data_IF_170033161390
#
_entry.id   IF_170033161390
#
_cell.length_a   1.000
_cell.length_b   1.000
_cell.length_c   1.000
_cell.angle_alpha   90.00
_cell.angle_beta   90.00
_cell.angle_gamma   90.00
#
_symmetry.space_group_name_H-M   'P 1'
#
loop_
_entity.id
_entity.type
_entity.pdbx_description
1 polymer ?
#
# COMPACT_ATOMS: atom_id res chain seq x y z
N UNK A 1 -1.23 6.65 4.79
CA UNK A 1 -1.29 6.73 3.30
C UNK A 1 -2.55 6.45 2.67
N UNK A 2 -3.42 6.83 2.32
CA UNK A 2 -4.54 6.41 1.62
C UNK A 2 -4.30 6.31 0.26
N UNK A 3 -3.94 7.00 -0.34
CA UNK A 3 -3.61 7.36 -2.16
C UNK A 3 -4.86 7.54 -2.49
N UNK A 4 -4.80 7.05 -3.93
CA UNK A 4 -5.81 7.33 -4.91
C UNK A 4 -6.63 6.19 -4.97
N UNK A 5 -7.73 6.89 -5.96
CA UNK A 5 -9.00 5.85 -6.50
C UNK A 5 -9.44 5.43 -5.24
N UNK A 6 -9.13 4.00 -5.20
CA UNK A 6 -9.99 2.82 -4.37
C UNK A 6 -8.84 2.87 -2.88
N UNK A 7 -7.60 3.58 -3.23
CA UNK A 7 -7.10 3.19 -1.62
C UNK A 7 -8.13 3.94 -0.62
N UNK A 8 -7.93 5.13 -0.46
CA UNK A 8 -9.24 5.72 0.68
C UNK A 8 -10.02 4.70 0.93
N UNK A 9 -10.89 3.84 0.38
CA UNK A 9 -12.05 3.34 0.41
C UNK A 9 -11.68 1.81 0.96
N UNK A 10 -10.73 1.54 0.73
CA UNK A 10 -10.19 -0.16 1.04
C UNK A 10 -9.33 -0.03 2.59
N UNK A 11 -8.06 1.38 2.95
CA UNK A 11 -7.32 1.63 3.69
C UNK A 11 -8.27 1.82 4.82
N UNK A 12 -9.63 2.56 4.78
CA UNK A 12 -10.59 2.74 5.72
C UNK A 12 -11.06 1.62 6.52
N UNK A 13 -11.39 0.54 5.18
CA UNK A 13 -11.86 -0.68 6.22
C UNK A 13 -10.58 -1.72 6.95
N UNK A 14 -9.82 -1.37 6.35
CA UNK A 14 -8.45 -1.68 6.99
C UNK A 14 -7.94 -1.31 8.55
N UNK A 15 -7.97 0.22 8.44
CA UNK A 15 -8.39 0.77 9.88
C UNK A 15 -9.55 -0.15 11.30
N UNK A 16 -10.35 -0.41 10.64
CA UNK A 16 -11.22 -0.86 11.25
C UNK A 16 -10.85 -2.14 12.08
N UNK A 17 -10.37 -3.06 11.13
CA UNK A 17 -9.66 -4.35 11.63
C UNK A 17 -9.02 -3.89 12.68
N UNK A 18 -8.20 -3.30 12.33
CA UNK A 18 -6.88 -2.71 13.33
C UNK A 18 -7.56 -2.59 14.77
N UNK A 19 -8.49 -1.21 14.55
CA UNK A 19 -9.28 -0.85 15.82
C UNK A 19 -10.12 -2.02 16.53
N UNK A 20 -10.50 -2.70 15.88
CA UNK A 20 -10.90 -4.49 16.14
C UNK A 20 -10.01 -5.26 17.14
N UNK A 21 -8.88 -5.57 16.12
CA UNK A 21 -7.77 -5.78 17.25
C UNK A 21 -7.18 -5.24 18.48
N UNK A 22 -7.05 -3.29 18.56
CA UNK A 22 -7.18 -3.00 19.49
C UNK A 22 -7.80 -3.31 20.70
N UNK A 23 -9.09 -3.50 20.45
CA UNK A 23 -10.27 -4.03 21.58
C UNK A 23 -10.09 -4.93 21.94
N UNK A 24 -9.77 -6.23 21.68
CA UNK A 24 -9.20 -7.80 21.90
C UNK A 24 -7.97 -8.06 22.52
N UNK A 25 -7.24 -7.43 21.79
CA UNK A 25 -5.64 -7.56 22.54
C UNK A 25 -4.70 -6.54 23.22
N UNK A 26 -5.45 -5.43 23.48
CA UNK A 26 -4.45 -4.55 24.81
C UNK A 26 -3.89 -3.35 23.91
N UNK A 27 -4.11 -3.35 22.85
CA UNK A 27 -3.12 -2.74 21.60
C UNK A 27 -3.56 -1.31 21.53
N UNK A 28 -2.89 -0.38 21.16
CA UNK A 28 -2.74 1.47 20.66
C UNK A 28 -2.38 1.07 19.30
N UNK A 29 -2.94 1.86 18.64
CA UNK A 29 -2.43 2.37 17.02
C UNK A 29 -2.96 3.72 17.20
N UNK A 30 -1.58 4.72 16.95
CA UNK A 30 -1.44 5.78 16.67
C UNK A 30 -1.82 6.12 14.93
N UNK A 31 -2.79 6.20 14.89
CA UNK A 31 -2.98 6.25 13.11
C UNK A 31 -2.82 7.26 12.81
N UNK A 32 -1.63 8.03 11.97
CA UNK A 32 -1.41 9.42 11.33
C UNK A 32 -1.98 9.01 9.82
N UNK A 33 -2.60 10.30 9.27
CA UNK A 33 -3.06 10.16 7.83
C UNK A 33 -2.16 11.53 7.22
N UNK A 34 -1.77 10.71 6.29
CA UNK A 34 -1.07 12.13 5.71
C UNK A 34 -0.76 11.91 4.46
N UNK A 35 -1.01 12.69 3.05
CA UNK A 35 -1.22 12.82 1.52
C UNK A 35 0.13 12.08 1.13
N UNK A 36 -0.27 11.18 0.24
CA UNK A 36 0.87 10.54 -0.65
C UNK A 36 -0.03 10.24 -2.12
N UNK A 37 0.87 9.90 -3.11
CA UNK A 37 0.51 10.00 -4.55
C UNK A 37 0.00 11.22 -5.10
N UNK A 38 -0.94 10.54 -6.13
CA UNK A 38 -1.73 11.69 -7.09
C UNK A 38 -2.61 12.78 -6.55
N UNK A 39 -3.55 12.60 -5.37
CA UNK A 39 -3.26 13.65 -4.30
C UNK A 39 -2.72 14.49 -3.58
N UNK A 40 -1.24 13.98 -3.43
CA UNK A 40 -0.46 14.55 -2.41
C UNK A 40 0.49 15.60 -4.39
N UNK A 41 -0.22 15.11 -5.06
CA UNK A 41 0.69 15.95 -6.79
C UNK A 41 -0.47 17.18 -6.46
N UNK A 42 -1.64 17.25 -6.17
CA UNK A 42 -2.82 17.75 -6.51
C UNK A 42 -3.11 19.12 -5.30
N UNK A 43 -2.29 18.50 -4.39
CA UNK A 43 -2.56 19.56 -2.97
C UNK A 43 -0.91 20.27 -3.02
N UNK A 44 -0.40 19.39 -3.67
CA UNK A 44 1.54 20.29 -3.08
C UNK A 44 2.27 20.34 -4.18
N UNK A 45 2.09 19.88 -5.40
CA UNK A 45 3.00 19.94 -6.46
C UNK A 45 3.69 18.29 -6.68
N UNK A 46 4.24 17.57 -5.70
CA UNK A 46 4.94 15.93 -5.17
C UNK A 46 4.16 15.44 -4.36
N UNK A 47 4.53 14.10 -5.17
CA UNK A 47 3.99 12.65 -4.88
C UNK A 47 4.16 12.51 -3.27
N UNK A 48 4.85 12.98 -2.59
CA UNK A 48 5.64 12.45 -1.74
C UNK A 48 5.89 13.96 -0.88
N UNK A 49 5.55 14.50 -0.15
CA UNK A 49 6.00 15.84 0.09
C UNK A 49 6.24 15.69 1.81
N UNK A 50 7.28 16.14 2.10
CA UNK A 50 8.18 16.88 3.24
C UNK A 50 7.85 16.45 4.92
N UNK A 51 6.50 16.68 4.90
CA UNK A 51 5.43 16.28 5.90
C UNK A 51 5.19 15.19 5.91
N UNK A 52 4.90 14.25 5.01
CA UNK A 52 4.77 12.90 4.54
C UNK A 52 6.01 12.17 5.11
N UNK A 53 7.20 12.54 4.41
CA UNK A 53 8.64 12.03 4.48
C UNK A 53 8.72 12.04 6.29
N UNK A 54 8.89 13.16 6.96
CA UNK A 54 9.27 13.28 7.56
C UNK A 54 7.80 12.24 9.29
N UNK A 55 6.55 12.13 9.21
CA UNK A 55 5.75 11.41 9.06
C UNK A 55 6.26 9.62 9.38
N UNK A 56 6.17 9.36 7.74
CA UNK A 56 6.57 8.23 7.80
C UNK A 56 8.00 7.70 8.56
N UNK A 57 8.72 8.36 8.86
CA UNK A 57 9.88 8.29 9.56
C UNK A 57 9.92 8.40 10.81
N UNK A 58 8.89 8.89 11.28
CA UNK A 58 8.43 9.09 13.11
C UNK A 58 7.95 7.80 13.65
N UNK A 59 6.94 7.16 12.56
CA UNK A 59 6.19 5.69 12.49
C UNK A 59 6.98 5.25 12.33
N UNK A 60 6.68 3.52 13.36
CA UNK A 60 7.10 2.33 13.39
C UNK A 60 6.55 1.28 12.01
N UNK A 61 5.42 1.75 11.00
CA UNK A 61 4.90 1.36 9.93
C UNK A 61 3.97 1.92 9.35
N UNK A 62 4.15 1.83 7.82
CA UNK A 62 3.47 2.52 6.77
C UNK A 62 2.08 1.47 6.25
N UNK A 63 1.35 1.89 6.75
CA UNK A 63 -0.25 1.82 5.91
C UNK A 63 -0.77 2.38 4.25
N UNK A 64 -0.23 1.18 3.36
CA UNK A 64 -0.35 2.44 1.95
C UNK A 64 -1.66 1.94 1.27
N UNK A 65 -2.30 2.21 0.86
CA UNK A 65 -3.43 2.07 -0.03
C UNK A 65 -2.83 1.82 -1.33
N UNK A 66 -3.85 2.31 -2.54
CA UNK A 66 -3.83 2.75 -3.74
C UNK A 66 -2.87 3.75 -4.06
N UNK A 67 -1.68 3.69 -5.40
CA UNK A 67 -1.48 5.51 -5.86
C UNK A 67 -1.56 5.26 -7.48
N UNK A 68 -2.05 6.19 -8.17
CA UNK A 68 -2.19 6.48 -9.46
C UNK A 68 -3.41 6.46 -10.16
N UNK A 69 -3.33 6.69 -10.89
CA UNK A 69 -5.20 7.03 -11.70
C UNK A 69 -4.50 7.62 -13.53
N UNK A 70 -5.70 7.33 -14.13
CA UNK A 70 -5.65 8.16 -15.85
C UNK A 70 -4.96 10.01 -15.97
N UNK A 71 -5.70 10.62 -15.03
CA UNK A 71 -5.72 11.77 -14.28
C UNK A 71 -3.82 12.21 -14.51
N UNK A 72 -2.49 11.36 -13.75
CA UNK A 72 -1.76 11.36 -13.59
C UNK A 72 -1.17 10.03 -14.86
N UNK A 73 -1.39 9.57 -15.51
CA UNK A 73 -0.90 8.77 -16.17
C UNK A 73 -0.08 9.13 -18.01
N UNK A 74 0.10 10.49 -18.21
CA UNK A 74 1.00 10.73 -19.08
C UNK A 74 2.06 10.72 -19.04
N UNK A 75 2.79 9.74 -20.27
CA UNK A 75 3.76 9.64 -20.39
C UNK A 75 5.21 10.36 -19.87
N UNK A 76 4.83 11.84 -20.60
CA UNK A 76 5.73 13.12 -20.69
C UNK A 76 5.38 13.86 -19.18
N UNK A 77 5.10 13.37 -17.95
CA UNK A 77 4.54 13.82 -17.05
C UNK A 77 5.86 13.62 -16.29
N UNK A 78 6.84 15.00 -15.46
CA UNK A 78 7.89 14.76 -14.88
C UNK A 78 7.46 14.43 -13.75
N UNK A 79 6.09 14.14 -13.03
CA UNK A 79 6.05 13.56 -11.62
C UNK A 79 5.09 12.73 -11.93
N UNK A 80 4.97 11.90 -11.21
CA UNK A 80 3.84 10.32 -11.34
C UNK A 80 3.90 9.80 -10.23
N UNK A 81 2.78 9.66 -9.48
CA UNK A 81 2.61 8.92 -8.12
C UNK A 81 3.76 7.78 -7.75
N UNK A 82 3.73 6.87 -8.94
CA UNK A 82 4.46 5.52 -8.83
C UNK A 82 5.60 5.68 -8.91
N UNK A 83 6.54 6.24 -10.02
CA UNK A 83 7.60 6.34 -10.55
C UNK A 83 8.13 7.78 -9.29
N UNK A 84 8.06 8.57 -9.22
CA UNK A 84 9.18 9.57 -7.91
C UNK A 84 8.15 9.15 -6.84
N UNK A 85 6.94 8.92 -6.60
CA UNK A 85 6.41 8.90 -5.15
C UNK A 85 7.16 7.69 -4.24
N UNK A 86 6.51 6.34 -4.72
CA UNK A 86 6.67 4.98 -3.86
C UNK A 86 8.41 4.41 -4.35
N UNK A 87 8.83 4.92 -5.40
CA UNK A 87 10.18 4.43 -5.00
C UNK A 87 10.97 5.29 -4.54
N UNK A 88 11.06 6.84 -4.45
CA UNK A 88 12.08 7.66 -3.62
C UNK A 88 11.21 7.30 -1.81
N UNK A 89 10.38 7.08 -1.71
CA UNK A 89 9.86 6.64 -0.67
C UNK A 89 10.21 5.48 -0.17
N UNK A 90 10.65 4.26 -0.90
CA UNK A 90 11.17 3.07 -0.53
C UNK A 90 12.84 3.68 -0.13
N UNK A 91 13.27 4.21 -1.04
CA UNK A 91 14.98 4.55 -0.87
C UNK A 91 14.86 5.49 0.30
N UNK A 92 14.14 6.58 0.45
CA UNK A 92 14.26 7.39 1.52
C UNK A 92 14.06 5.78 2.86
N UNK A 93 12.79 5.49 3.17
CA UNK A 93 12.95 4.22 4.02
C UNK A 93 13.82 3.45 4.37
N UNK A 94 14.71 3.01 3.09
CA UNK A 94 15.77 2.08 3.03
C UNK A 94 15.17 0.32 2.82
N UNK A 95 13.83 0.32 2.33
CA UNK A 95 13.12 -0.71 2.20
C UNK A 95 13.44 -1.50 0.91
N UNK A 96 14.58 -2.15 1.61
CA UNK A 96 14.92 -3.54 0.45
C UNK A 96 14.35 -4.49 0.53
N UNK A 97 13.84 -4.96 1.22
CA UNK A 97 12.98 -6.55 0.84
C UNK A 97 11.64 -6.32 0.50
N UNK A 98 11.01 -6.80 -0.39
CA UNK A 98 9.86 -6.97 -1.01
C UNK A 98 9.35 -8.52 -0.62
N UNK A 99 8.41 -8.76 0.26
CA UNK A 99 7.49 -9.88 0.60
C UNK A 99 5.99 -9.99 -0.09
N UNK A 100 5.99 -11.32 -0.93
CA UNK A 100 5.20 -11.46 -1.54
C UNK A 100 4.31 -12.42 -1.26
N UNK A 101 3.41 -13.20 0.09
CA UNK A 101 2.93 -14.33 0.16
C UNK A 101 1.77 -14.59 -1.24
N UNK A 102 1.77 -16.08 -1.59
CA UNK A 102 0.95 -16.45 -2.58
C UNK A 102 0.58 -17.65 -2.16
N UNK A 103 -0.90 -17.79 -1.16
CA UNK A 103 -1.57 -18.77 -0.91
C UNK A 103 -2.85 -19.10 -1.60
N UNK A 104 -3.47 -20.71 -1.98
CA UNK A 104 -4.69 -20.89 -2.38
C UNK A 104 -5.66 -21.24 -1.24
N UNK A 105 -6.80 -20.35 -1.78
CA UNK A 105 -8.11 -20.57 -1.02
C UNK A 105 -8.95 -21.53 -1.93
N UNK A 106 -9.62 -22.80 -1.37
CA UNK A 106 -10.57 -23.71 -1.75
C UNK A 106 -11.33 -22.90 -2.81
N UNK A 107 -12.19 -22.27 -1.83
CA UNK A 107 -13.50 -21.38 -2.38
C UNK A 107 -13.12 -20.54 -3.82
N UNK A 108 -11.50 -20.10 -3.76
CA UNK A 108 -11.00 -19.27 -4.60
C UNK A 108 -10.29 -20.56 -6.07
N UNK A 109 -10.48 -21.61 -6.32
CA UNK A 109 -8.95 -22.33 -6.87
C UNK A 109 -9.73 -22.40 -8.62
N UNK A 110 -10.89 -22.17 -8.56
CA UNK A 110 -11.36 -22.40 -9.89
C UNK A 110 -11.20 -20.43 -11.10
N UNK A 111 -11.02 -19.57 -9.67
CA UNK A 111 -10.55 -18.63 -10.75
C UNK A 111 -9.13 -18.76 -10.97
N UNK A 112 -8.10 -19.18 -10.60
CA UNK A 112 -7.06 -19.58 -11.30
C UNK A 112 -6.80 -20.22 -12.57
N UNK A 113 -5.99 -19.91 -13.74
CA UNK A 113 -5.71 -20.11 -14.97
C UNK A 113 -5.04 -21.49 -14.37
N UNK A 114 -4.71 -22.09 -14.04
CA UNK A 114 -3.68 -22.93 -13.81
C UNK A 114 -4.72 -24.49 -13.26
N UNK A 115 -4.57 -25.61 -13.34
CA UNK A 115 -5.37 -26.54 -13.35
C UNK A 115 -5.62 -26.84 -11.88
N UNK A 116 -6.67 -27.13 -11.16
CA UNK A 116 -6.90 -26.94 -9.56
C UNK A 116 -5.83 -28.18 -8.98
N UNK A 117 -5.66 -29.71 -9.64
CA UNK A 117 -5.09 -30.66 -8.73
C UNK A 117 -3.55 -30.23 -8.77
N UNK A 118 -2.99 -29.00 -9.12
CA UNK A 118 -1.66 -28.28 -8.87
C UNK A 118 -1.79 -27.30 -7.90
N UNK A 119 -2.97 -26.86 -7.66
CA UNK A 119 -3.39 -25.64 -6.76
C UNK A 119 -3.60 -26.18 -5.16
N UNK A 120 -3.57 -27.29 -4.77
CA UNK A 120 -3.94 -28.30 -3.79
C UNK A 120 -2.53 -27.11 -3.07
N UNK A 121 -2.60 -26.85 -1.67
CA UNK A 121 -2.12 -26.60 -0.77
C UNK A 121 -0.92 -26.00 -0.85
N UNK A 122 -0.73 -24.57 -1.73
CA UNK A 122 0.11 -23.35 -1.93
C UNK A 122 -0.08 -22.83 -0.95
N UNK A 123 0.90 -22.22 -0.16
CA UNK A 123 1.34 -21.69 1.09
C UNK A 123 2.72 -21.36 0.53
N UNK A 124 3.39 -20.25 -0.03
CA UNK A 124 4.57 -19.90 -0.18
C UNK A 124 4.76 -18.44 -0.22
N UNK A 125 6.31 -17.79 -0.24
CA UNK A 125 6.22 -16.56 -0.26
C UNK A 125 7.54 -16.39 -1.19
N UNK A 126 7.23 -15.41 -1.72
CA UNK A 126 8.19 -14.54 -2.48
C UNK A 126 9.20 -13.43 -1.77
N UNK A 127 10.36 -13.67 -1.59
CA UNK A 127 11.42 -12.58 -1.52
C UNK A 127 11.85 -11.99 -2.85
N UNK A 128 11.41 -10.81 -2.85
CA UNK A 128 12.55 -10.09 -4.04
C UNK A 128 13.64 -8.86 -3.37
#
# INVERSE_FOLDING_TARGET
MSGDGVGPEITREAVKVLQAIEAVFDHDFSINEVLFGGIAIDETGTPYPEETQKSCKDSDAVLLGAVGGPKWSDPNMKVRPEKEGLLEMRSDLGIYANIRPIKTYPELIDNSPIKNRYLENIDMVFVR
#
